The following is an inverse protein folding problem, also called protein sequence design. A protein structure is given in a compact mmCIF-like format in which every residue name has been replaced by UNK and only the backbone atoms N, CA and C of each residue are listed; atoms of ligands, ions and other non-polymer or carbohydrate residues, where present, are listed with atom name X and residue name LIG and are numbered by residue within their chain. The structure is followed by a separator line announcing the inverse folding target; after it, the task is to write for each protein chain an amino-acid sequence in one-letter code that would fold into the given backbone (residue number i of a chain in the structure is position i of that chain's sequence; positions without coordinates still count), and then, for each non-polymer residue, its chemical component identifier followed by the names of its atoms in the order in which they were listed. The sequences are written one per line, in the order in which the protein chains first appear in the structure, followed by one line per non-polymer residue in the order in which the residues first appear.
data_IF_319090407858
#
_entry.id   IF_319090407858
#
_cell.length_a   1.000
_cell.length_b   1.000
_cell.length_c   1.000
_cell.angle_alpha   90.00
_cell.angle_beta   90.00
_cell.angle_gamma   90.00
#
_symmetry.space_group_name_H-M   'P 1'
#
loop_
_entity.id
_entity.type
_entity.pdbx_description
1 polymer ?
#
# COMPACT_ATOMS: atom_id res chain seq x y z
N UNK A 1 8.02 -14.40 -0.72
CA UNK A 1 7.49 -12.60 -0.33
C UNK A 1 6.33 -12.03 0.01
N UNK A 2 5.46 -12.14 -0.47
CA UNK A 2 3.80 -11.52 -0.54
C UNK A 2 3.55 -12.40 1.29
N UNK A 3 3.69 -13.77 1.34
CA UNK A 3 3.27 -14.44 2.63
C UNK A 3 4.32 -14.22 4.18
N UNK A 4 5.31 -13.56 3.67
CA UNK A 4 6.38 -12.73 4.43
C UNK A 4 5.56 -11.50 5.15
N UNK A 5 4.73 -11.01 4.01
CA UNK A 5 4.44 -9.48 4.38
C UNK A 5 3.52 -9.49 5.28
N UNK A 6 2.54 -10.23 5.10
CA UNK A 6 1.48 -10.56 5.64
C UNK A 6 1.23 -11.06 6.62
N UNK A 7 2.44 -12.17 6.82
CA UNK A 7 2.31 -13.18 8.27
C UNK A 7 3.86 -12.86 9.17
N UNK A 8 4.28 -11.17 8.73
CA UNK A 8 5.03 -10.73 9.52
C UNK A 8 4.79 -10.60 11.23
N UNK A 9 5.24 -10.69 12.00
CA UNK A 9 4.84 -10.44 13.72
C UNK A 9 5.18 -8.77 13.79
N UNK A 10 6.47 -7.94 12.91
CA UNK A 10 6.53 -6.69 12.96
C UNK A 10 5.94 -6.14 11.64
N UNK A 11 6.08 -4.90 12.45
CA UNK A 11 5.95 -3.56 11.13
C UNK A 11 7.12 -3.09 10.94
N UNK A 12 7.71 -3.21 9.53
CA UNK A 12 8.91 -2.75 9.46
C UNK A 12 8.86 -1.25 9.24
N UNK A 13 8.22 -0.35 9.43
CA UNK A 13 8.30 1.28 9.30
C UNK A 13 7.59 2.02 10.26
N UNK A 14 7.93 2.95 11.07
CA UNK A 14 7.54 3.70 12.15
C UNK A 14 6.39 4.63 11.29
N UNK A 15 6.88 5.53 9.96
CA UNK A 15 6.42 6.07 9.12
C UNK A 15 4.46 5.13 8.86
N UNK A 16 4.73 4.02 8.23
CA UNK A 16 3.87 2.62 7.86
C UNK A 16 2.76 2.70 9.38
N UNK A 17 3.40 2.72 10.40
CA UNK A 17 2.93 2.20 11.51
C UNK A 17 1.70 3.68 11.52
N UNK A 18 2.38 5.07 11.68
CA UNK A 18 2.24 6.13 12.23
C UNK A 18 1.11 6.45 11.37
N UNK A 19 0.72 6.16 9.99
CA UNK A 19 -0.03 6.31 9.04
C UNK A 19 -1.06 5.30 8.78
N UNK A 20 -1.04 4.35 9.69
CA UNK A 20 -1.54 3.67 10.16
C UNK A 20 -2.58 3.83 11.56
N UNK A 21 -2.02 4.55 12.42
CA UNK A 21 -2.73 4.84 13.50
C UNK A 21 -3.26 6.48 13.24
N UNK A 22 -2.97 7.14 12.30
CA UNK A 22 -3.92 8.47 11.92
C UNK A 22 -4.95 8.15 11.29
N UNK A 23 -4.74 6.90 10.36
CA UNK A 23 -6.15 6.57 9.70
C UNK A 23 -7.37 6.10 10.05
N UNK A 24 -6.77 5.18 11.21
CA UNK A 24 -7.73 4.32 12.17
C UNK A 24 -8.27 5.55 13.06
N UNK A 25 -7.14 6.20 13.50
CA UNK A 25 -8.17 7.52 14.61
C UNK A 25 -8.95 8.33 13.57
N UNK A 26 -9.13 8.33 12.17
CA UNK A 26 -9.50 9.80 11.93
C UNK A 26 -11.01 10.04 11.69
N UNK A 27 -11.65 8.77 12.05
CA UNK A 27 -13.10 8.89 12.28
C UNK A 27 -13.44 9.74 13.37
N UNK A 28 -13.00 9.25 14.16
CA UNK A 28 -13.21 9.69 15.74
C UNK A 28 -12.51 11.35 16.07
N UNK A 29 -11.91 11.87 14.86
CA UNK A 29 -10.85 12.58 15.03
C UNK A 29 -10.28 13.34 13.43
N UNK A 30 -11.70 14.03 13.18
CA UNK A 30 -11.55 14.17 11.59
C UNK A 30 -10.32 15.41 11.23
N UNK A 31 -10.08 16.28 12.32
CA UNK A 31 -8.69 17.20 12.08
C UNK A 31 -7.71 16.04 11.41
N UNK A 32 -7.30 14.80 11.86
CA UNK A 32 -6.69 14.17 10.85
C UNK A 32 -6.62 13.68 9.46
N UNK A 33 -7.74 13.46 8.88
CA UNK A 33 -8.08 13.85 7.75
C UNK A 33 -7.42 15.20 6.68
N UNK A 34 -7.13 16.20 7.80
CA UNK A 34 -6.52 17.45 7.18
C UNK A 34 -5.24 17.32 7.60
N UNK A 35 -4.65 16.50 8.94
CA UNK A 35 -3.32 16.42 8.91
C UNK A 35 -2.01 16.26 7.44
N UNK A 36 -1.28 17.44 8.07
CA UNK A 36 -0.02 17.37 6.85
C UNK A 36 0.75 15.91 6.71
N UNK A 37 0.69 14.98 7.37
CA UNK A 37 1.48 14.30 7.29
C UNK A 37 0.90 12.53 7.26
N UNK A 38 -0.96 12.65 7.72
CA UNK A 38 -1.39 11.84 7.10
C UNK A 38 -2.08 12.04 5.50
N UNK A 39 -1.41 12.68 4.69
CA UNK A 39 -1.72 12.96 2.87
C UNK A 39 -3.38 12.55 2.78
N UNK A 40 -4.36 13.98 2.68
CA UNK A 40 -6.05 13.84 2.46
C UNK A 40 -6.22 12.18 1.84
N UNK A 41 -5.72 12.18 0.58
CA UNK A 41 -6.38 11.27 -0.40
C UNK A 41 -5.83 10.02 0.01
N UNK A 42 -4.92 10.15 0.40
CA UNK A 42 -4.40 8.46 1.52
C UNK A 42 -5.22 8.19 2.85
N UNK A 43 -5.18 9.05 3.29
CA UNK A 43 -6.01 8.81 5.01
C UNK A 43 -7.42 8.66 4.60
N UNK A 44 -8.40 9.10 3.48
CA UNK A 44 -9.67 8.67 3.08
C UNK A 44 -9.37 7.46 2.74
N UNK A 45 -9.03 6.91 1.46
CA UNK A 45 -9.00 5.63 1.16
C UNK A 45 -8.41 4.55 2.16
N UNK A 46 -7.68 4.75 2.91
CA UNK A 46 -6.78 3.72 4.33
C UNK A 46 -8.05 3.47 5.32
N UNK A 47 -8.66 4.90 5.94
CA UNK A 47 -9.23 4.77 6.97
C UNK A 47 -10.15 3.92 7.30
N UNK A 48 -11.04 3.27 6.06
CA UNK A 48 -12.08 1.95 6.25
C UNK A 48 -11.40 0.90 6.13
N UNK A 49 -10.64 0.45 5.66
CA UNK A 49 -9.60 -0.93 6.02
C UNK A 49 -8.92 -0.87 6.95
N UNK A 50 -8.66 0.00 7.58
CA UNK A 50 -7.91 0.44 8.82
C UNK A 50 -8.64 0.30 10.12
N UNK A 51 -9.35 0.44 9.93
CA UNK A 51 -10.31 -0.14 10.96
C UNK A 51 -10.30 -2.15 11.30
N UNK A 52 -9.76 -2.61 10.16
CA UNK A 52 -10.10 -4.25 10.75
C UNK A 52 -8.46 -4.60 11.01
N UNK A 53 -7.94 -3.63 11.45
CA UNK A 53 -6.45 -3.85 11.96
C UNK A 53 -5.33 -3.63 11.33
N UNK A 54 -3.87 -3.86 11.34
CA UNK A 54 -3.05 -4.18 10.91
C UNK A 54 -3.06 -4.98 9.77
N UNK A 55 -3.58 -6.44 9.90
CA UNK A 55 -3.60 -6.84 8.68
C UNK A 55 -4.24 -6.62 7.73
N UNK A 56 -5.62 -5.93 7.73
CA UNK A 56 -6.35 -5.05 6.70
C UNK A 56 -5.48 -4.22 6.04
N UNK A 57 -4.86 -3.89 6.92
CA UNK A 57 -3.53 -2.50 6.10
C UNK A 57 -2.33 -3.16 5.25
N UNK A 58 -1.97 -4.68 5.42
CA UNK A 58 -1.17 -5.27 4.93
C UNK A 58 -1.89 -6.00 3.83
N UNK A 59 -3.03 -6.29 4.01
CA UNK A 59 -3.77 -6.43 2.65
C UNK A 59 -4.12 -5.86 1.54
N UNK A 60 -4.75 -4.66 1.97
CA UNK A 60 -4.69 -3.24 1.19
C UNK A 60 -3.27 -2.88 0.45
N UNK A 61 -1.76 -2.86 1.23
CA UNK A 61 -0.69 -2.44 0.70
C UNK A 61 -0.53 -3.22 -1.13
N UNK A 62 -0.88 -5.09 -0.10
CA UNK A 62 -0.91 -5.88 -1.69
C UNK A 62 -1.55 -5.97 -2.43
N UNK A 63 -3.27 -5.52 -2.35
CA UNK A 63 -3.76 -5.16 -3.16
C UNK A 63 -3.48 -4.17 -4.24
N UNK A 64 -2.60 -2.85 -3.68
CA UNK A 64 -2.35 -1.50 -4.56
C UNK A 64 -0.95 -2.30 -4.85
N UNK A 65 -0.09 -3.12 -4.49
CA UNK A 65 0.71 -3.22 -5.61
C UNK A 65 0.78 -4.10 -6.36
N UNK A 66 -0.49 -4.90 -6.39
CA UNK A 66 -0.80 -6.05 -7.61
C UNK A 66 -1.77 -5.23 -8.67
N UNK A 67 -2.55 -3.90 -8.24
CA UNK A 67 -2.82 -3.08 -8.82
C UNK A 67 -2.25 -1.72 -9.67
N UNK A 68 -1.21 -1.60 -9.02
CA UNK A 68 0.40 -1.13 -9.51
C UNK A 68 0.70 -1.84 -11.03
N UNK A 69 1.12 -3.07 -10.43
CA UNK A 69 1.76 -4.10 -11.36
C UNK A 69 0.86 -3.88 -12.60
N UNK A 70 -0.07 -4.17 -12.20
CA UNK A 70 -1.13 -4.51 -13.73
C UNK A 70 -1.64 -3.26 -14.24
N UNK A 71 -1.64 -1.79 -13.50
CA UNK A 71 -1.72 -0.41 -14.49
C UNK A 71 -0.51 -0.36 -15.25
N UNK A 72 0.92 -1.31 -14.65
CA UNK A 72 1.76 -0.47 -15.44
C UNK A 72 2.35 -1.41 -16.57
N UNK A 73 1.99 -2.63 -16.17
CA UNK A 73 2.05 -3.63 -17.75
C UNK A 73 0.75 -3.16 -18.52
N UNK A 74 -0.35 -2.65 -18.64
CA UNK A 74 -1.15 -2.19 -19.27
C UNK A 74 -0.31 -0.64 -20.29
N UNK A 75 -0.18 0.03 -19.07
CA UNK A 75 0.69 1.55 -19.81
C UNK A 75 2.15 1.20 -20.79
N UNK A 76 2.67 -0.35 -19.82
CA UNK A 76 3.47 -0.72 -21.34
C UNK A 76 3.52 -1.22 -22.25
N UNK A 77 2.43 -2.09 -22.69
CA UNK A 77 1.58 -2.52 -23.56
C UNK A 77 1.56 -1.25 -24.55
N UNK A 78 0.90 0.37 -24.22
CA UNK A 78 0.18 1.11 -24.92
C UNK A 78 2.28 1.69 -25.44
N UNK A 79 3.39 1.82 -24.58
CA UNK A 79 4.01 2.20 -24.96
C UNK A 79 4.80 1.39 -26.07
N UNK A 80 4.38 0.27 -26.44
CA UNK A 80 5.29 -0.97 -27.08
C UNK A 80 6.12 -1.36 -26.34
N UNK A 81 6.43 -1.31 -25.79
CA UNK A 81 7.62 -1.77 -24.54
C UNK A 81 7.37 -3.30 -24.19
N UNK A 82 8.44 -4.37 -24.81
CA UNK A 82 8.76 -5.59 -25.31
C UNK A 82 9.05 -6.64 -23.89
N UNK A 83 9.74 -5.73 -23.43
CA UNK A 83 9.79 -6.96 -21.79
C UNK A 83 9.19 -6.96 -20.51
N UNK A 84 7.78 -7.37 -20.83
CA UNK A 84 6.73 -7.17 -19.76
C UNK A 84 6.97 -8.23 -18.73
N UNK A 85 7.53 -9.08 -18.95
CA UNK A 85 8.03 -10.08 -17.95
C UNK A 85 9.35 -9.49 -16.94
N UNK A 86 9.75 -8.61 -17.45
CA UNK A 86 10.89 -7.78 -16.48
C UNK A 86 10.33 -6.87 -15.43
N UNK A 87 9.27 -6.29 -16.04
CA UNK A 87 8.53 -5.38 -15.19
C UNK A 87 7.91 -6.23 -14.58
N UNK A 88 7.03 -7.19 -14.42
CA UNK A 88 6.35 -8.47 -13.63
C UNK A 88 7.52 -8.10 -12.32
N UNK A 89 8.49 -9.17 -13.17
CA UNK A 89 9.73 -9.75 -12.04
C UNK A 89 10.50 -8.95 -11.20
N UNK A 90 10.55 -7.91 -11.71
CA UNK A 90 11.30 -6.72 -10.62
C UNK A 90 9.97 -6.39 -9.55
N UNK A 91 8.77 -5.86 -10.11
CA UNK A 91 8.00 -5.55 -8.93
C UNK A 91 7.71 -6.54 -7.95
N UNK A 92 7.60 -7.94 -8.32
CA UNK A 92 7.72 -9.10 -7.31
C UNK A 92 8.54 -9.10 -6.49
N UNK A 93 9.75 -8.95 -7.26
CA UNK A 93 10.82 -8.96 -6.27
C UNK A 93 11.64 -8.19 -4.99
N UNK A 94 11.09 -7.05 -5.49
CA UNK A 94 11.39 -5.70 -4.91
C UNK A 94 10.93 -5.50 -3.24
N UNK A 95 11.33 -6.09 -2.05
CA UNK A 95 10.72 -5.91 -0.81
C UNK A 95 9.85 -4.43 -0.17
N UNK A 96 10.38 -3.55 -0.93
CA UNK A 96 10.54 -2.03 -0.33
C UNK A 96 8.86 -1.74 -0.92
N UNK A 97 8.35 -2.64 -2.25
CA UNK A 97 7.50 -1.82 -3.43
C UNK A 97 5.86 -2.56 -2.51
N UNK A 98 6.34 -3.33 -1.53
CA UNK A 98 5.09 -3.88 -0.83
C UNK A 98 4.67 -3.47 0.51
N UNK A 99 5.65 -2.71 1.14
CA UNK A 99 5.55 -2.24 2.46
C UNK A 99 5.09 -0.91 2.40
#
# INVERSE_FOLDING_TARGET
MLLLIIFSPEIYSEDAYGHYLYSKNAISHPTLFLDQWNKPLFSIFTTLPYQFGLEAARVLSVLVGIATIFLTVKIAKELKISDKKTIVLLSVTVPFFWL
#
